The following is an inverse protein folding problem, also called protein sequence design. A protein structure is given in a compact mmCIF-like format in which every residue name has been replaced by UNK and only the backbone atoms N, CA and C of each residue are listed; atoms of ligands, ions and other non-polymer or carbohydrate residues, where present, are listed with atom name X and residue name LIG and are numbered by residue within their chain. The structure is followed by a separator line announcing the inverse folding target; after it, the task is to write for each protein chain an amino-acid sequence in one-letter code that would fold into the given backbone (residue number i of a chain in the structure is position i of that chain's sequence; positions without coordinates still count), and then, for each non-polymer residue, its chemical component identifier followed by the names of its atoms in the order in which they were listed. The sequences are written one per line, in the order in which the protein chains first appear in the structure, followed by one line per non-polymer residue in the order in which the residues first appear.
data_IF_111496556263
#
_entry.id   IF_111496556263
#
_cell.length_a   1.000
_cell.length_b   1.000
_cell.length_c   1.000
_cell.angle_alpha   90.00
_cell.angle_beta   90.00
_cell.angle_gamma   90.00
#
_symmetry.space_group_name_H-M   'P 1'
#
loop_
_entity.id
_entity.type
_entity.pdbx_description
1 polymer ?
#
# COMPACT_ATOMS: atom_id res chain seq x y z
N UNK A 1 -8.81 21.36 -6.27
CA UNK A 1 -7.77 20.67 -5.52
C UNK A 1 -8.59 19.23 -5.53
N UNK A 2 -8.19 18.29 -5.25
CA UNK A 2 -8.63 16.79 -5.13
C UNK A 2 -8.65 16.31 -3.97
N UNK A 3 -10.30 15.89 -3.66
CA UNK A 3 -10.63 15.68 -2.67
C UNK A 3 -11.07 13.91 -2.41
N UNK A 4 -10.82 13.88 -1.27
CA UNK A 4 -11.04 11.85 -1.16
C UNK A 4 -11.78 11.10 -1.83
N UNK A 5 -13.13 11.89 -1.90
CA UNK A 5 -13.81 11.16 -3.30
C UNK A 5 -13.00 11.10 -4.23
N UNK A 6 -12.14 11.98 -5.05
CA UNK A 6 -11.68 11.45 -6.39
C UNK A 6 -10.81 10.78 -6.32
N UNK A 7 -9.98 10.25 -5.36
CA UNK A 7 -9.43 9.25 -5.37
C UNK A 7 -9.49 7.93 -5.78
N UNK A 8 -10.62 7.52 -5.52
CA UNK A 8 -11.63 6.30 -6.18
C UNK A 8 -11.75 6.45 -7.61
N UNK A 9 -12.27 7.27 -7.85
CA UNK A 9 -12.54 8.06 -9.39
C UNK A 9 -11.18 7.83 -10.20
N UNK A 10 -10.13 8.47 -9.49
CA UNK A 10 -8.77 8.30 -10.48
C UNK A 10 -8.52 6.80 -10.43
N UNK A 11 -8.95 5.93 -9.78
CA UNK A 11 -8.52 4.69 -9.90
C UNK A 11 -9.03 3.77 -10.42
N UNK A 12 -10.39 4.00 -10.96
CA UNK A 12 -11.52 3.53 -11.61
C UNK A 12 -11.06 4.15 -13.26
N UNK A 13 -10.59 5.09 -13.45
CA UNK A 13 -9.88 5.76 -14.63
C UNK A 13 -8.94 5.76 -14.90
N UNK A 14 -8.01 5.24 -14.06
CA UNK A 14 -6.40 4.88 -14.63
C UNK A 14 -5.88 4.11 -13.59
N UNK A 15 -4.77 3.02 -14.17
CA UNK A 15 -3.91 2.45 -13.46
C UNK A 15 -3.36 2.82 -12.19
N UNK A 16 -3.89 3.38 -11.28
CA UNK A 16 -3.00 4.08 -10.51
C UNK A 16 -2.33 3.62 -9.36
N UNK A 17 -1.21 3.48 -9.06
CA UNK A 17 -0.43 3.30 -8.09
C UNK A 17 -0.54 4.07 -6.76
N UNK A 18 -0.94 3.50 -5.58
CA UNK A 18 -0.87 4.33 -4.04
C UNK A 18 0.14 3.88 -3.37
N UNK A 19 0.98 5.29 -3.47
CA UNK A 19 2.11 5.07 -2.47
C UNK A 19 2.05 6.00 -1.51
N UNK A 20 1.23 5.25 -0.22
CA UNK A 20 1.34 6.63 1.07
C UNK A 20 1.50 5.50 1.95
N UNK A 21 2.10 6.07 3.67
CA UNK A 21 2.42 5.36 4.83
C UNK A 21 0.51 4.71 4.92
N UNK A 22 0.65 3.53 5.19
CA UNK A 22 -0.75 2.70 5.65
C UNK A 22 -0.04 1.50 6.51
N UNK A 23 -0.69 1.27 7.58
CA UNK A 23 -0.63 0.51 8.70
C UNK A 23 -1.31 -0.54 8.37
N UNK A 24 -0.63 -1.67 8.30
CA UNK A 24 -1.40 -3.04 8.39
C UNK A 24 -2.89 -3.30 8.60
N UNK A 25 -3.02 -2.83 9.96
CA UNK A 25 -4.45 -3.03 10.27
C UNK A 25 -5.61 -1.95 9.64
N UNK A 26 -5.36 -1.07 8.54
CA UNK A 26 -5.86 -0.04 7.50
C UNK A 26 -6.33 -0.66 6.41
N UNK A 27 -5.25 -1.57 6.06
CA UNK A 27 -5.02 -2.30 4.70
C UNK A 27 -5.79 -2.43 4.11
N UNK A 28 -6.43 -3.38 4.30
CA UNK A 28 -8.09 -4.33 3.71
C UNK A 28 -9.41 -3.13 3.32
N UNK A 29 -9.17 -2.53 4.65
CA UNK A 29 -10.58 -1.08 4.83
C UNK A 29 -10.24 -0.60 3.21
N UNK A 30 -8.59 0.30 3.17
CA UNK A 30 -8.27 0.78 2.05
C UNK A 30 -8.64 0.34 0.88
N UNK A 31 -7.88 -0.80 0.94
CA UNK A 31 -8.47 -1.57 -0.63
C UNK A 31 -9.31 -1.89 -1.17
N UNK A 32 -10.29 -2.39 0.01
CA UNK A 32 -11.52 -2.27 -0.32
C UNK A 32 -12.72 -1.11 -0.92
N UNK A 33 -11.67 -0.13 -0.18
CA UNK A 33 -13.05 1.56 -0.27
C UNK A 33 -12.36 2.34 -1.89
N UNK A 34 -10.85 2.54 -1.72
CA UNK A 34 -10.10 2.93 -2.98
C UNK A 34 -9.99 1.94 -3.91
N UNK A 35 -9.33 0.41 -4.23
CA UNK A 35 -9.13 -0.27 -5.20
C UNK A 35 -8.12 0.23 -6.16
N UNK A 36 -7.05 0.69 -5.78
CA UNK A 36 -5.89 1.05 -6.67
C UNK A 36 -5.42 -0.88 -7.51
N UNK A 37 -4.53 0.06 -8.52
CA UNK A 37 -3.84 -1.05 -9.52
C UNK A 37 -2.92 -1.90 -8.86
N UNK A 38 -2.25 -0.72 -7.92
CA UNK A 38 -1.40 -1.19 -6.86
C UNK A 38 -1.04 -0.74 -6.07
N UNK A 39 -0.80 -1.07 -4.77
CA UNK A 39 0.17 -0.46 -3.82
C UNK A 39 1.83 -0.29 -3.76
N UNK A 40 2.01 0.88 -3.71
CA UNK A 40 3.70 1.48 -3.05
C UNK A 40 4.21 1.22 -1.69
N UNK A 41 4.95 -0.36 -1.62
CA UNK A 41 5.72 -0.70 -0.53
C UNK A 41 6.97 0.34 -0.17
N UNK A 42 7.29 1.01 0.74
CA UNK A 42 8.59 1.70 1.03
C UNK A 42 9.02 0.54 2.41
N UNK A 43 9.86 -0.46 2.42
CA UNK A 43 10.49 -1.21 3.57
C UNK A 43 11.31 -0.04 4.32
N UNK A 44 11.49 -0.32 5.68
CA UNK A 44 12.02 0.26 6.30
C UNK A 44 12.93 1.14 6.46
N UNK A 45 13.63 1.89 7.79
CA UNK A 45 14.98 2.26 7.74
C UNK A 45 15.97 1.56 7.52
N UNK A 46 17.32 2.29 7.19
CA UNK A 46 18.50 1.85 7.15
C UNK A 46 18.74 1.22 8.52
N UNK A 47 19.15 -0.37 8.58
CA UNK A 47 19.82 -1.35 9.69
C UNK A 47 21.42 -0.55 9.67
N UNK A 48 22.04 -0.26 8.44
CA UNK A 48 23.35 0.31 8.24
C UNK A 48 23.41 0.61 6.23
N UNK A 49 24.63 1.54 6.59
CA UNK A 49 24.57 1.99 5.54
C UNK A 49 24.58 0.42 4.23
N UNK A 50 23.61 0.52 3.15
CA UNK A 50 23.39 -0.11 2.01
C UNK A 50 22.56 -1.27 2.88
N UNK A 51 22.03 -1.69 3.84
CA UNK A 51 21.26 -2.29 4.43
C UNK A 51 19.89 -2.11 4.92
N UNK A 52 18.79 -2.63 4.42
CA UNK A 52 17.48 -2.33 4.33
C UNK A 52 16.53 -3.05 5.17
N UNK A 53 15.54 -2.46 5.77
CA UNK A 53 15.42 -3.82 6.94
C UNK A 53 13.71 -4.03 6.09
N UNK A 54 12.97 -5.10 6.05
CA UNK A 54 11.77 -5.53 5.33
C UNK A 54 10.91 -5.99 6.53
N UNK A 55 11.21 -6.16 7.49
CA UNK A 55 10.63 -7.08 8.94
C UNK A 55 9.16 -6.31 9.04
N UNK A 56 8.99 -4.97 8.71
CA UNK A 56 7.55 -4.52 8.80
C UNK A 56 6.72 -4.69 7.89
N UNK A 57 6.97 -4.92 6.76
CA UNK A 57 6.54 -5.48 4.94
C UNK A 57 5.65 -6.62 5.61
N UNK A 58 6.31 -7.52 6.47
CA UNK A 58 6.09 -8.87 6.60
C UNK A 58 4.16 -9.24 6.73
N UNK A 59 3.97 -8.13 8.03
CA UNK A 59 2.34 -8.51 8.16
C UNK A 59 1.46 -7.94 6.84
N UNK A 60 2.51 -6.65 6.20
CA UNK A 60 1.65 -6.42 4.87
C UNK A 60 1.18 -7.72 4.14
N UNK A 61 2.52 -8.11 4.17
CA UNK A 61 2.51 -9.23 2.85
C UNK A 61 1.61 -10.67 3.17
N UNK A 62 2.03 -10.76 4.34
CA UNK A 62 0.97 -12.00 4.76
C UNK A 62 -0.76 -11.31 4.78
N UNK A 63 -1.06 -10.59 4.70
CA UNK A 63 -2.17 -9.67 4.41
C UNK A 63 -2.48 -9.74 2.74
N UNK A 64 -1.80 -9.80 2.37
CA UNK A 64 -1.95 -9.77 0.50
C UNK A 64 -1.32 -11.01 -0.16
N UNK A 65 -0.95 -11.76 0.66
CA UNK A 65 -1.01 -13.30 0.32
C UNK A 65 -2.21 -13.90 0.06
N UNK A 66 -2.33 -13.97 -1.15
CA UNK A 66 -3.78 -15.16 -1.85
C UNK A 66 -3.26 -16.93 -1.47
N UNK A 67 -3.83 -17.85 -0.29
CA UNK A 67 -3.42 -18.75 -0.52
C UNK A 67 -4.30 -19.60 -1.74
N UNK A 68 -3.15 -21.08 -2.31
CA UNK A 68 -3.66 -21.35 -3.47
C UNK A 68 -3.86 -22.90 -3.11
#
# INVERSE_FOLDING_TARGET
PLGPADLRQLCEEFPVILALPCPAGQLEELLARIRPAAIGLRGGEEEKVGYKSFDELDELFELLAIEV
#
